data_IF_567280224353
#
_entry.id   IF_567280224353
#
_cell.length_a   1.000
_cell.length_b   1.000
_cell.length_c   1.000
_cell.angle_alpha   90.00
_cell.angle_beta   90.00
_cell.angle_gamma   90.00
#
_symmetry.space_group_name_H-M   'P 1'
#
loop_
_entity.id
_entity.type
_entity.pdbx_description
1 polymer ?
#
# COMPACT_ATOMS: atom_id res chain seq x y z
N UNK A 1 7.18 -0.93 -21.52
CA UNK A 1 6.02 -1.57 -22.60
C UNK A 1 4.88 -0.45 -23.02
N UNK A 2 3.88 0.22 -22.00
CA UNK A 2 2.62 0.80 -22.48
C UNK A 2 3.42 1.77 -23.64
N UNK A 3 4.76 2.98 -23.26
CA UNK A 3 5.22 3.69 -23.87
C UNK A 3 5.44 3.26 -25.81
N UNK A 4 5.41 1.52 -26.18
CA UNK A 4 5.95 0.76 -27.07
C UNK A 4 4.71 0.47 -27.78
N UNK A 5 3.18 0.05 -27.01
CA UNK A 5 2.34 0.09 -27.60
C UNK A 5 1.58 1.27 -27.88
N UNK A 6 1.99 2.19 -26.93
CA UNK A 6 1.66 3.70 -27.54
C UNK A 6 2.38 4.25 -28.81
N UNK A 7 3.51 3.91 -29.14
CA UNK A 7 3.88 4.04 -30.26
C UNK A 7 3.65 3.22 -31.26
N UNK A 8 3.05 2.15 -31.15
CA UNK A 8 2.28 1.00 -32.38
C UNK A 8 1.33 1.24 -32.61
N UNK A 9 0.48 2.59 -31.95
CA UNK A 9 -0.74 2.75 -31.61
C UNK A 9 -2.17 1.52 -31.39
N UNK A 10 -1.38 0.98 -29.94
CA UNK A 10 -1.67 -0.11 -29.87
C UNK A 10 -2.03 -0.34 -28.36
N UNK A 11 -2.13 0.98 -27.88
CA UNK A 11 -2.70 1.43 -26.43
C UNK A 11 -4.22 0.88 -25.88
N UNK A 12 -3.98 0.98 -24.68
CA UNK A 12 -5.75 0.40 -24.52
C UNK A 12 -5.53 0.89 -23.18
N UNK A 13 -6.67 1.16 -22.27
CA UNK A 13 -6.61 1.53 -21.18
C UNK A 13 -6.37 0.38 -20.07
N UNK A 14 -6.58 -0.97 -20.72
CA UNK A 14 -6.16 -1.88 -19.01
C UNK A 14 -4.32 -1.58 -19.37
N UNK A 15 -3.73 -1.43 -20.56
CA UNK A 15 -2.27 -1.18 -20.50
C UNK A 15 -2.10 -0.31 -20.26
N UNK A 16 -2.77 0.97 -20.12
CA UNK A 16 -2.31 2.39 -19.62
C UNK A 16 -2.62 1.93 -17.78
N UNK A 17 -3.83 1.28 -17.42
CA UNK A 17 -4.03 0.77 -16.14
C UNK A 17 -2.63 -0.04 -15.26
N UNK A 18 -1.91 -0.96 -16.18
CA UNK A 18 -0.43 -1.50 -15.63
C UNK A 18 0.70 -0.20 -15.84
N UNK A 19 0.55 0.35 -16.43
CA UNK A 19 1.75 1.22 -16.39
C UNK A 19 0.90 1.82 -15.24
N UNK A 20 -0.11 2.52 -14.45
CA UNK A 20 -0.11 2.89 -13.22
C UNK A 20 0.28 2.37 -12.07
N UNK A 21 0.00 0.97 -12.35
CA UNK A 21 1.22 0.45 -11.31
C UNK A 21 2.52 0.05 -10.93
N UNK A 22 3.06 1.01 -11.65
CA UNK A 22 4.26 1.71 -11.13
C UNK A 22 4.64 2.17 -9.83
N UNK A 23 3.05 2.19 -9.39
CA UNK A 23 3.13 2.77 -8.02
C UNK A 23 3.97 1.97 -7.19
N UNK A 24 4.25 0.88 -7.48
CA UNK A 24 5.14 -0.27 -7.16
C UNK A 24 6.44 -0.17 -6.63
N UNK A 25 7.17 0.62 -7.64
CA UNK A 25 8.05 0.90 -7.07
C UNK A 25 8.50 2.16 -6.00
N UNK A 26 7.16 2.96 -6.19
CA UNK A 26 7.22 3.59 -4.75
C UNK A 26 6.70 3.25 -3.58
N UNK A 27 5.79 2.72 -3.51
CA UNK A 27 4.76 2.21 -2.29
C UNK A 27 6.19 1.00 -1.44
N UNK A 28 7.16 0.14 -2.42
CA UNK A 28 8.63 -0.61 -1.80
C UNK A 28 9.31 0.07 -1.88
N UNK A 29 9.50 1.65 -1.73
CA UNK A 29 10.83 2.93 -1.76
C UNK A 29 12.16 2.33 -2.81
N UNK A 30 11.75 1.43 -3.98
CA UNK A 30 12.73 1.26 -4.66
C UNK A 30 12.98 2.77 -6.04
N UNK A 31 12.27 3.77 -5.82
CA UNK A 31 12.68 5.16 -6.51
C UNK A 31 12.29 5.88 -6.01
N UNK A 32 12.37 7.14 -6.01
CA UNK A 32 12.75 8.56 -4.97
C UNK A 32 11.48 9.08 -5.42
N UNK A 33 10.71 9.99 -5.10
CA UNK A 33 10.12 10.70 -4.99
C UNK A 33 9.88 11.83 -6.10
N UNK A 34 10.92 12.23 -7.10
CA UNK A 34 11.02 12.99 -7.84
C UNK A 34 10.89 12.23 -8.72
N UNK A 35 11.61 11.03 -8.98
CA UNK A 35 11.67 10.27 -10.17
C UNK A 35 9.97 9.95 -10.49
N UNK A 36 9.41 9.48 -9.52
CA UNK A 36 7.86 8.84 -9.21
C UNK A 36 6.98 9.86 -9.43
N UNK A 37 7.07 10.92 -9.24
CA UNK A 37 6.61 12.40 -9.44
C UNK A 37 6.75 12.85 -11.50
N UNK A 38 7.98 12.71 -11.68
CA UNK A 38 8.16 12.67 -13.26
C UNK A 38 7.56 12.03 -13.99
N UNK A 39 7.44 10.60 -13.74
CA UNK A 39 6.71 9.33 -14.26
C UNK A 39 5.30 9.97 -13.96
N UNK A 40 4.81 9.98 -12.94
CA UNK A 40 3.14 10.48 -12.80
C UNK A 40 2.57 11.27 -13.90
N UNK A 41 3.85 12.34 -13.80
CA UNK A 41 3.53 13.48 -14.36
C UNK A 41 2.72 13.01 -16.21
N UNK A 42 3.84 11.85 -16.68
CA UNK A 42 3.64 11.46 -18.32
C UNK A 42 2.59 10.19 -18.49
N UNK A 43 2.43 9.53 -17.02
CA UNK A 43 1.49 9.07 -17.39
C UNK A 43 -0.45 9.57 -17.39
N UNK A 44 0.17 10.88 -16.11
CA UNK A 44 -1.14 11.81 -16.02
C UNK A 44 -1.49 12.39 -17.90
N UNK A 45 -0.55 12.46 -18.70
CA UNK A 45 -0.46 12.89 -20.32
C UNK A 45 -1.34 11.89 -20.72
N UNK A 46 -1.05 10.81 -20.72
CA UNK A 46 -1.88 9.61 -21.14
C UNK A 46 -3.18 9.47 -20.97
N UNK A 47 -3.39 9.72 -19.60
CA UNK A 47 -5.18 9.61 -18.93
C UNK A 47 -5.60 10.60 -19.62
N UNK A 48 -5.35 11.91 -19.92
CA UNK A 48 -5.89 13.05 -20.69
C UNK A 48 -5.95 13.26 -22.24
N UNK A 49 -4.87 12.32 -22.29
CA UNK A 49 -5.27 11.97 -24.05
C UNK A 49 -6.26 10.79 -24.48
N UNK A 50 -6.30 9.75 -23.22
CA UNK A 50 -7.05 8.51 -23.94
C UNK A 50 -8.68 8.84 -23.24
N UNK A 51 -9.06 10.09 -23.09
CA UNK A 51 -10.37 10.91 -23.21
C UNK A 51 -10.77 10.31 -21.56
N UNK A 52 -10.03 9.88 -20.86
CA UNK A 52 -10.85 8.77 -19.24
C UNK A 52 -11.46 10.22 -18.33
N UNK A 53 -11.17 11.31 -18.66
CA UNK A 53 -11.23 12.61 -17.80
C UNK A 53 -13.02 13.18 -18.73
N UNK A 54 -13.98 12.67 -17.50
CA UNK A 54 -15.05 13.33 -17.63
C UNK A 54 -14.85 14.49 -16.42
N UNK A 55 -15.23 15.67 -17.00
CA UNK A 55 -15.02 16.83 -16.11
C UNK A 55 -16.19 17.19 -14.77
N UNK A 56 -17.36 16.39 -15.57
CA UNK A 56 -18.35 16.26 -14.37
C UNK A 56 -18.65 15.18 -13.45
N UNK A 57 -17.35 13.81 -13.09
CA UNK A 57 -17.71 12.49 -12.48
C UNK A 57 -18.87 12.01 -13.46
N UNK A 58 -19.47 12.29 -14.21
CA UNK A 58 -20.55 12.00 -14.81
C UNK A 58 -20.08 10.62 -15.52
N UNK A 59 -20.81 10.07 -16.00
CA UNK A 59 -20.61 8.47 -16.84
C UNK A 59 -20.59 8.87 -17.77
N UNK A 60 -20.24 8.07 -19.26
CA UNK A 60 -20.86 8.78 -19.99
C UNK A 60 -22.44 8.24 -20.51
N UNK A 61 -22.81 9.78 -20.46
CA UNK A 61 -24.42 9.68 -20.51
C UNK A 61 -24.95 9.16 -21.52
N UNK A 62 -25.63 8.10 -21.77
CA UNK A 62 -26.49 7.89 -22.61
C UNK A 62 -28.11 8.28 -22.15
N UNK A 63 -28.03 8.57 -23.28
CA UNK A 63 -30.07 9.55 -23.37
C UNK A 63 -30.45 8.51 -23.92
N UNK A 64 -31.32 7.69 -22.89
CA UNK A 64 -32.47 6.71 -23.51
C UNK A 64 -33.21 7.70 -24.48
N UNK A 65 -34.08 6.88 -25.08
CA UNK A 65 -34.90 7.20 -25.89
C UNK A 65 -36.35 8.01 -25.52
N UNK A 66 -36.14 7.66 -24.31
CA UNK A 66 -37.37 8.43 -23.86
C UNK A 66 -36.50 9.92 -22.85
N UNK A 67 -35.52 10.26 -23.12
CA UNK A 67 -34.41 11.45 -22.25
C UNK A 67 -33.95 11.18 -21.20
N UNK A 68 -34.14 10.06 -20.37
CA UNK A 68 -33.97 10.03 -18.71
C UNK A 68 -32.25 9.79 -19.70
N UNK A 69 -31.29 10.31 -19.08
CA UNK A 69 -29.53 10.46 -18.82
C UNK A 69 -29.38 9.51 -17.49
N UNK A 70 -29.22 8.34 -18.41
CA UNK A 70 -28.72 7.32 -17.73
C UNK A 70 -26.86 7.27 -17.85
N UNK A 71 -26.32 6.63 -16.79
CA UNK A 71 -24.76 6.42 -16.52
C UNK A 71 -24.90 5.11 -17.65
N UNK A 72 -23.51 5.01 -18.37
CA UNK A 72 -23.43 3.41 -18.92
C UNK A 72 -22.44 2.96 -18.20
N UNK A 73 -22.73 1.80 -17.72
CA UNK A 73 -21.44 1.37 -16.99
C UNK A 73 -20.40 0.75 -17.03
N UNK A 74 -20.24 0.72 -18.82
CA UNK A 74 -19.19 -0.40 -19.55
C UNK A 74 -18.05 0.46 -19.60
N UNK A 75 -17.55 1.81 -19.30
CA UNK A 75 -16.41 2.21 -19.10
C UNK A 75 -15.43 2.32 -18.33
N UNK A 76 -14.68 1.13 -18.01
CA UNK A 76 -13.83 1.15 -16.96
C UNK A 76 -13.05 2.74 -17.30
N UNK A 77 -12.95 3.08 -16.18
CA UNK A 77 -12.34 4.80 -16.27
C UNK A 77 -10.91 4.63 -15.43
N UNK A 78 -10.04 5.65 -15.81
CA UNK A 78 -8.56 5.79 -14.83
C UNK A 78 -8.42 7.14 -14.87
N UNK A 79 -8.55 7.75 -13.43
CA UNK A 79 -8.61 8.95 -12.93
C UNK A 79 -7.09 9.48 -12.08
N UNK A 80 -6.93 10.17 -11.96
CA UNK A 80 -5.88 10.30 -10.60
C UNK A 80 -6.19 11.76 -9.92
N UNK A 81 -5.84 11.04 -8.72
CA UNK A 81 -6.37 11.93 -7.47
C UNK A 81 -4.72 11.72 -6.09
N UNK A 82 -4.88 12.60 -5.60
CA UNK A 82 -4.22 12.84 -4.37
C UNK A 82 -4.57 11.74 -3.25
N UNK A 83 -3.83 10.90 -3.12
CA UNK A 83 -3.78 9.64 -1.98
C UNK A 83 -3.07 9.67 -1.12
N UNK A 84 -4.15 9.75 -0.26
CA UNK A 84 -3.01 9.68 1.04
C UNK A 84 -2.00 8.31 1.85
N UNK A 85 -0.77 8.38 2.21
CA UNK A 85 0.41 7.91 2.14
C UNK A 85 -0.69 6.62 3.30
N UNK A 86 -1.51 6.07 3.51
CA UNK A 86 -2.02 4.98 4.02
C UNK A 86 -2.09 3.90 3.42
N UNK A 87 -1.87 2.56 3.89
CA UNK A 87 -1.73 1.23 3.23
C UNK A 87 -3.47 0.93 3.50
N UNK A 88 -4.05 0.61 2.22
CA UNK A 88 -5.34 -0.06 2.53
C UNK A 88 -6.26 0.61 3.52
N UNK A 89 -6.60 1.69 2.80
CA UNK A 89 -7.02 2.42 3.65
C UNK A 89 -8.92 2.57 3.65
N UNK A 90 -9.16 1.81 2.31
CA UNK A 90 -10.71 1.49 2.39
C UNK A 90 -10.89 0.04 2.46
N UNK A 91 -9.96 -0.60 2.75
CA UNK A 91 -10.00 -2.17 3.37
C UNK A 91 -9.75 -2.09 5.44
N UNK A 92 -9.78 -0.59 5.44
CA UNK A 92 -9.03 -0.52 7.05
C UNK A 92 -10.26 0.05 7.48
N UNK A 93 -9.99 0.45 9.38
CA UNK A 93 -10.87 1.69 9.29
C UNK A 93 -9.00 2.59 9.46
N UNK A 94 -9.88 4.13 9.20
CA UNK A 94 -8.64 5.29 9.33
C UNK A 94 -7.79 5.34 10.41
N UNK A 95 -8.38 4.38 11.62
CA UNK A 95 -7.19 4.29 12.98
C UNK A 95 -6.36 3.27 12.58
N UNK A 96 -6.74 1.97 12.09
CA UNK A 96 -5.99 1.01 12.06
C UNK A 96 -5.16 1.27 10.88
N UNK A 97 -5.80 2.18 9.63
CA UNK A 97 -4.48 2.80 8.72
C UNK A 97 -3.40 3.74 8.77
N UNK A 98 -3.67 4.57 9.89
CA UNK A 98 -3.17 5.53 10.36
C UNK A 98 -1.94 4.29 11.45
N UNK A 99 -2.36 3.42 12.17
CA UNK A 99 -1.65 2.82 12.90
C UNK A 99 -0.56 1.70 12.48
N UNK A 100 -0.86 1.42 11.28
CA UNK A 100 -0.32 -0.05 10.66
C UNK A 100 0.56 1.31 9.68
N UNK A 101 0.45 2.03 8.53
CA UNK A 101 0.83 2.61 7.63
C UNK A 101 2.16 2.96 8.22
N UNK A 102 3.87 2.70 7.56
CA UNK A 102 4.87 2.83 7.71
C UNK A 102 5.27 4.58 8.02
N UNK A 103 4.64 5.24 7.32
CA UNK A 103 5.19 6.55 7.27
C UNK A 103 4.67 7.38 8.59
N UNK A 104 3.11 6.79 8.81
CA UNK A 104 2.89 7.44 10.36
C UNK A 104 3.08 6.42 11.34
N UNK A 105 3.54 5.18 11.55
CA UNK A 105 4.05 4.30 12.44
C UNK A 105 5.38 5.09 12.58
N UNK A 106 6.19 5.26 12.14
CA UNK A 106 7.36 5.78 12.21
C UNK A 106 7.67 6.97 13.03
N UNK A 107 6.80 7.77 12.52
CA UNK A 107 6.88 9.47 12.77
C UNK A 107 5.83 9.64 14.35
N UNK A 108 5.08 8.51 14.46
CA UNK A 108 4.50 9.13 15.43
C UNK A 108 4.93 7.84 16.96
N UNK A 109 5.45 6.79 16.36
CA UNK A 109 5.95 5.73 16.95
C UNK A 109 4.87 5.16 17.90
N UNK A 110 3.59 4.95 16.64
CA UNK A 110 2.42 4.09 17.40
C UNK A 110 2.49 2.86 18.12
N UNK A 111 3.79 2.08 17.63
CA UNK A 111 3.86 0.89 18.24
C UNK A 111 4.42 0.90 19.73
N UNK A 112 4.16 2.50 20.31
CA UNK A 112 4.40 2.30 22.00
C UNK A 112 2.98 2.77 22.18
N UNK A 113 2.55 2.82 23.78
CA UNK A 113 1.12 3.69 24.07
C UNK A 113 1.01 4.79 24.07
N UNK A 114 2.31 5.56 23.94
CA UNK A 114 2.66 7.23 24.04
C UNK A 114 2.40 7.68 22.65
N UNK A 115 2.43 6.94 22.01
CA UNK A 115 2.12 7.16 19.78
C UNK A 115 0.57 6.25 19.92
N UNK A 116 0.30 5.69 20.70
CA UNK A 116 -1.00 5.29 20.44
C UNK A 116 -1.68 6.77 20.75
N UNK A 117 -1.19 6.74 21.95
CA UNK A 117 -2.25 8.62 22.63
C UNK A 117 -2.18 9.54 21.69
N UNK A 118 -1.12 9.55 21.16
CA UNK A 118 -0.79 10.61 20.16
C UNK A 118 -1.86 11.08 18.87
N UNK A 119 -1.91 9.38 18.29
CA UNK A 119 -2.85 9.26 17.05
C UNK A 119 -4.36 9.53 17.67
N UNK A 120 -4.67 8.96 19.29
CA UNK A 120 -6.17 9.16 19.44
C UNK A 120 -5.90 10.64 19.49
N UNK A 121 -5.16 11.78 20.10
CA UNK A 121 -5.31 12.90 20.48
C UNK A 121 -5.37 13.64 18.96
N UNK A 122 -4.59 13.33 18.23
CA UNK A 122 -4.33 13.99 17.00
C UNK A 122 -5.91 13.92 16.10
N UNK A 123 -6.26 12.73 16.18
CA UNK A 123 -7.60 12.39 15.55
C UNK A 123 -8.72 13.20 16.31
N UNK A 124 -9.00 13.22 17.46
CA UNK A 124 -9.45 14.07 18.49
C UNK A 124 -9.12 15.58 18.09
N UNK A 125 -8.29 16.02 17.86
CA UNK A 125 -8.04 17.53 17.63
C UNK A 125 -8.27 17.89 16.25
N UNK A 126 -8.14 17.31 15.64
CA UNK A 126 -8.73 16.96 13.82
C UNK A 126 -10.43 17.57 13.89
N UNK A 127 -11.04 16.85 14.96
CA UNK A 127 -12.35 16.85 15.16
C UNK A 127 -13.14 15.83 14.60
N UNK A 128 -12.43 14.73 14.41
CA UNK A 128 -13.08 13.49 13.99
C UNK A 128 -13.37 12.14 15.28
N UNK A 129 -14.33 12.01 15.61
CA UNK A 129 -14.81 11.33 16.40
C UNK A 129 -14.20 9.74 16.22
N UNK A 130 -13.57 8.74 17.66
CA UNK A 130 -12.45 7.97 17.93
C UNK A 130 -13.51 6.87 17.19
N UNK A 131 -14.59 6.91 17.49
CA UNK A 131 -15.98 5.58 17.40
C UNK A 131 -16.29 5.69 15.95
N UNK A 132 -15.98 6.96 15.07
CA UNK A 132 -16.54 6.83 13.83
C UNK A 132 -14.68 6.14 13.10
N UNK A 133 -14.01 6.25 13.65
CA UNK A 133 -12.09 6.50 12.89
C UNK A 133 -12.11 4.61 13.11
N UNK A 134 -12.65 4.06 14.04
CA UNK A 134 -12.70 2.68 14.53
C UNK A 134 -13.54 1.76 13.20
N UNK A 135 -14.58 2.56 12.51
CA UNK A 135 -15.19 1.96 11.82
C UNK A 135 -14.24 1.51 10.28
N UNK A 136 -15.53 0.44 9.58
CA UNK A 136 -14.31 0.65 8.31
C UNK A 136 -14.79 1.49 7.60
N UNK A 137 -13.52 2.33 6.79
CA UNK A 137 -13.68 3.56 6.11
C UNK A 137 -14.93 3.73 5.33
N UNK A 138 -15.51 2.26 4.61
CA UNK A 138 -16.57 2.17 3.88
C UNK A 138 -17.41 2.67 4.27
N UNK A 139 -18.19 2.37 5.62
CA UNK A 139 -19.09 2.99 6.84
C UNK A 139 -18.76 4.16 7.75
N UNK A 140 -17.64 4.51 7.33
CA UNK A 140 -17.72 5.73 8.06
C UNK A 140 -17.96 7.07 7.68
N UNK A 141 -18.37 8.34 8.03
CA UNK A 141 -19.20 8.96 8.14
C UNK A 141 -18.79 10.17 6.91
N UNK A 142 -19.80 10.52 5.85
CA UNK A 142 -19.28 11.08 4.72
C UNK A 142 -18.57 12.74 5.35
N UNK A 143 -19.17 13.25 6.04
CA UNK A 143 -18.53 14.20 6.62
C UNK A 143 -17.36 14.44 7.02
N UNK A 144 -17.03 13.51 7.84
CA UNK A 144 -15.72 12.83 8.23
C UNK A 144 -14.53 12.89 6.85
N UNK A 145 -14.81 12.11 5.57
CA UNK A 145 -14.46 12.21 4.40
C UNK A 145 -13.84 13.01 3.57
N UNK A 146 -15.18 13.83 4.04
CA UNK A 146 -14.88 15.49 3.34
C UNK A 146 -14.24 16.22 3.68
N UNK A 147 -14.35 16.29 4.68
CA UNK A 147 -13.04 17.25 5.77
C UNK A 147 -12.08 16.81 5.64
N UNK A 148 -12.02 15.42 5.51
CA UNK A 148 -9.92 14.95 5.86
C UNK A 148 -8.95 15.12 5.32
N UNK A 149 -9.31 15.68 4.10
CA UNK A 149 -7.99 16.23 3.47
C UNK A 149 -7.54 17.38 4.11
N UNK A 150 -8.39 18.48 3.93
CA UNK A 150 -8.52 20.01 4.00
C UNK A 150 -7.50 20.14 5.83
N UNK A 151 -8.30 19.18 6.76
CA UNK A 151 -7.66 18.93 8.21
C UNK A 151 -6.30 18.11 8.26
N UNK A 152 -6.22 17.64 7.08
CA UNK A 152 -4.79 16.37 7.17
C UNK A 152 -3.46 17.72 6.76
N UNK A 153 -3.85 18.44 5.69
CA UNK A 153 -3.20 19.17 5.21
C UNK A 153 -2.65 20.49 6.26
N UNK A 154 -3.72 21.03 6.98
CA UNK A 154 -3.55 21.57 8.22
C UNK A 154 -2.83 21.20 9.51
N UNK A 155 -3.05 20.17 9.93
CA UNK A 155 -2.75 19.73 11.39
C UNK A 155 -1.62 18.55 11.26
N UNK A 156 -1.83 17.83 10.39
CA UNK A 156 -0.63 16.92 10.03
C UNK A 156 0.64 17.51 10.50
N UNK A 157 1.51 18.50 9.26
CA UNK A 157 2.65 19.33 9.88
C UNK A 157 3.40 19.15 10.69
N UNK A 158 2.54 19.86 11.71
CA UNK A 158 2.52 19.87 13.32
C UNK A 158 2.86 19.01 13.67
N UNK A 159 2.80 18.14 13.77
CA UNK A 159 3.28 16.15 14.19
C UNK A 159 4.47 15.83 13.21
N UNK A 160 4.73 16.19 12.05
CA UNK A 160 6.24 15.63 11.17
C UNK A 160 5.69 15.03 9.91
N UNK A 161 4.71 15.04 10.21
CA UNK A 161 3.34 14.68 8.75
C UNK A 161 3.49 15.10 7.95
N UNK A 162 4.43 15.93 6.80
CA UNK A 162 4.42 17.20 6.01
C UNK A 162 3.86 16.35 4.47
N UNK A 163 4.41 15.29 3.89
CA UNK A 163 4.31 14.38 2.72
C UNK A 163 3.30 13.90 3.04
N UNK A 164 2.39 13.96 3.52
CA UNK A 164 0.95 12.82 3.67
C UNK A 164 0.38 12.56 2.57
N UNK A 165 -0.11 13.40 1.60
CA UNK A 165 -0.51 13.13 0.24
C UNK A 165 0.43 12.94 -0.50
N UNK A 166 0.19 12.17 -1.75
CA UNK A 166 1.23 11.48 -2.66
C UNK A 166 0.15 11.53 -4.25
N UNK A 167 1.09 12.05 -5.52
CA UNK A 167 -0.36 11.98 -6.79
C UNK A 167 -0.05 10.20 -7.23
N UNK A 168 -1.52 9.83 -7.11
CA UNK A 168 -1.96 8.21 -7.19
C UNK A 168 -3.03 8.27 -8.47
N UNK A 169 -3.04 7.30 -8.91
CA UNK A 169 -4.15 6.76 -9.85
C UNK A 169 -5.29 5.73 -9.08
N UNK A 170 -6.56 5.95 -9.78
CA UNK A 170 -7.37 5.25 -9.23
C UNK A 170 -8.06 4.93 -10.62
N UNK A 171 -8.56 3.60 -10.40
CA UNK A 171 -9.77 2.77 -11.48
C UNK A 171 -10.78 2.97 -10.72
N UNK A 172 -12.07 3.35 -11.53
CA UNK A 172 -13.12 2.91 -11.21
C UNK A 172 -14.02 1.87 -12.34
N UNK A 173 -14.46 0.76 -11.87
CA UNK A 173 -15.20 -0.14 -12.91
C UNK A 173 -16.40 -0.33 -12.19
N UNK A 174 -17.51 -0.06 -13.43
CA UNK A 174 -19.24 -0.13 -12.81
C UNK A 174 -19.78 1.14 -12.26
N UNK A 175 -20.88 0.74 -11.11
CA UNK A 175 -21.51 1.99 -10.69
C UNK A 175 -20.45 2.85 -9.46
N UNK A 176 -20.01 1.65 -8.40
CA UNK A 176 -19.23 2.25 -7.10
C UNK A 176 -17.71 1.39 -6.86
N UNK A 177 -17.36 0.49 -7.82
CA UNK A 177 -16.25 -0.35 -7.75
C UNK A 177 -14.84 0.73 -7.86
N UNK A 178 -13.85 0.90 -6.73
CA UNK A 178 -12.79 2.03 -7.40
C UNK A 178 -11.83 1.32 -6.76
N UNK A 179 -10.85 1.15 -7.23
CA UNK A 179 -9.28 0.48 -6.84
C UNK A 179 -8.22 1.69 -6.99
N UNK A 180 -7.79 2.05 -6.27
CA UNK A 180 -6.58 2.72 -6.24
C UNK A 180 -5.34 1.70 -6.47
N UNK A 181 -4.17 2.14 -7.62
CA UNK A 181 -2.95 1.91 -7.91
C UNK A 181 -2.39 0.96 -6.50
N UNK A 182 -1.89 2.03 -5.50
CA UNK A 182 -1.80 1.21 -4.10
C UNK A 182 -2.31 0.26 -3.61
N UNK A 183 -3.44 0.21 -3.44
CA UNK A 183 -4.50 -0.74 -2.87
C UNK A 183 -4.32 -2.27 -4.01
N UNK A 184 -4.38 -1.96 -5.17
CA UNK A 184 -3.98 -3.27 -6.12
C UNK A 184 -2.51 -3.91 -6.14
N UNK A 185 -1.48 -3.16 -6.10
CA UNK A 185 -0.31 -2.95 -5.20
C UNK A 185 -0.31 -3.91 -4.44
N UNK A 186 -0.52 -3.32 -3.30
CA UNK A 186 -0.35 -3.68 -1.82
C UNK A 186 -1.09 -5.78 -2.16
N UNK A 187 -2.27 -5.47 -2.98
CA UNK A 187 -2.91 -6.92 -2.51
C UNK A 187 -2.09 -8.01 -3.48
N UNK A 188 -1.89 -7.78 -4.74
CA UNK A 188 -1.18 -8.50 -5.83
C UNK A 188 0.30 -8.66 -5.07
N UNK A 189 1.44 -7.88 -4.85
CA UNK A 189 2.25 -8.01 -3.55
C UNK A 189 2.10 -9.58 -2.83
N UNK A 190 0.98 -8.98 -2.05
CA UNK A 190 0.64 -9.94 -0.93
C UNK A 190 0.56 -11.44 -1.81
N UNK A 191 -0.43 -11.75 -2.68
CA UNK A 191 -0.83 -12.75 -3.13
C UNK A 191 0.68 -13.39 -3.44
N UNK A 192 1.47 -12.88 -4.38
CA UNK A 192 3.00 -13.20 -4.29
C UNK A 192 4.02 -14.21 -3.31
N UNK A 193 3.82 -12.81 -2.05
CA UNK A 193 4.10 -13.45 -0.96
C UNK A 193 3.55 -14.17 0.23
N UNK A 194 2.48 -14.72 -0.44
CA UNK A 194 1.74 -15.86 0.40
C UNK A 194 1.83 -17.00 0.07
N UNK A 195 3.07 -17.58 0.91
CA UNK A 195 3.75 -18.67 1.15
C UNK A 195 2.37 -19.77 1.45
N UNK A 196 1.85 -20.17 0.72
CA UNK A 196 0.90 -21.18 1.82
C UNK A 196 1.53 -22.56 2.54
N UNK A 197 1.34 -22.34 3.26
CA UNK A 197 2.46 -23.20 4.94
C UNK A 197 1.82 -24.11 5.21
N UNK A 198 1.10 -24.70 3.97
CA UNK A 198 -0.03 -26.18 4.40
C UNK A 198 0.26 -26.71 3.22
N UNK A 199 0.63 -26.62 2.39
CA UNK A 199 0.58 -27.53 1.03
C UNK A 199 2.17 -28.20 0.55
N UNK A 200 3.05 -29.63 1.33
CA UNK A 200 3.56 -30.02 1.23
C UNK A 200 4.18 -30.51 -0.58
N UNK A 201 3.71 -29.52 -1.31
CA UNK A 201 4.36 -29.57 -2.92
C UNK A 201 5.29 -28.76 -2.94
N UNK A 202 5.72 -29.42 -4.11
CA UNK A 202 7.27 -29.28 -4.52
C UNK A 202 7.90 -27.19 -4.98
N UNK A 203 8.46 -26.74 -4.40
CA UNK A 203 8.24 -25.46 -3.83
C UNK A 203 8.19 -24.58 -5.45
N UNK A 204 8.47 -25.30 -6.44
CA UNK A 204 8.54 -24.54 -7.73
C UNK A 204 6.86 -24.61 -8.57
N UNK A 205 6.09 -25.69 -8.20
CA UNK A 205 4.99 -25.68 -8.28
C UNK A 205 4.54 -24.86 -7.60
N UNK A 206 4.26 -24.51 -6.37
CA UNK A 206 3.88 -22.89 -5.61
C UNK A 206 3.95 -22.02 -5.94
N UNK A 207 5.12 -21.94 -6.43
CA UNK A 207 5.57 -20.46 -6.99
C UNK A 207 4.55 -19.54 -8.23
N UNK A 208 4.65 -20.87 -8.98
CA UNK A 208 3.71 -20.46 -10.36
C UNK A 208 2.50 -20.39 -10.20
N UNK A 209 2.32 -21.08 -9.60
CA UNK A 209 0.58 -20.94 -8.71
C UNK A 209 0.42 -19.87 -8.03
N UNK A 210 0.90 -19.52 -7.56
CA UNK A 210 0.69 -17.88 -6.55
C UNK A 210 1.09 -16.95 -7.85
N UNK A 211 2.37 -17.06 -8.98
CA UNK A 211 2.05 -15.61 -10.01
C UNK A 211 0.95 -15.71 -10.43
N UNK A 212 0.29 -16.81 -10.96
CA UNK A 212 -0.98 -16.59 -11.74
C UNK A 212 -2.17 -16.32 -10.97
N UNK A 213 -1.81 -16.57 -9.82
CA UNK A 213 -3.26 -16.07 -8.77
C UNK A 213 -3.06 -14.42 -8.95
N UNK A 214 -1.97 -14.05 -8.60
CA UNK A 214 -1.42 -12.39 -8.19
C UNK A 214 -1.82 -11.88 -9.83
N UNK A 215 -1.41 -12.95 -11.35
CA UNK A 215 -1.69 -12.31 -12.42
C UNK A 215 -3.47 -12.26 -12.77
N UNK A 216 -4.10 -12.97 -12.36
CA UNK A 216 -5.24 -12.95 -12.45
C UNK A 216 -6.14 -11.82 -11.70
N UNK A 217 -5.55 -11.46 -10.47
CA UNK A 217 -6.24 -10.39 -9.56
C UNK A 217 -5.80 -9.46 -10.21
N UNK A 218 -4.76 -9.07 -11.15
CA UNK A 218 -5.15 -7.41 -12.17
C UNK A 218 -5.96 -7.31 -12.63
N UNK A 219 -7.04 -8.42 -13.52
CA UNK A 219 -7.93 -8.63 -14.17
C UNK A 219 -9.12 -8.00 -12.80
N UNK A 220 -9.93 -6.88 -13.22
CA UNK A 220 -10.95 -6.39 -13.06
C UNK A 220 -12.14 -7.72 -13.22
N UNK A 221 -12.00 -8.75 -13.18
CA UNK A 221 -13.01 -9.72 -13.32
C UNK A 221 -13.13 -10.48 -12.26
N UNK A 222 -11.78 -10.37 -11.57
CA UNK A 222 -11.35 -11.34 -10.51
C UNK A 222 -11.14 -10.40 -9.58
N UNK A 223 -12.08 -9.55 -8.82
CA UNK A 223 -12.06 -8.90 -7.53
C UNK A 223 -11.81 -9.35 -6.18
N UNK A 224 -12.68 -10.69 -5.98
CA UNK A 224 -12.16 -11.22 -4.76
C UNK A 224 -10.90 -11.98 -4.84
N UNK A 225 -10.43 -12.12 -5.87
CA UNK A 225 -9.19 -12.73 -5.50
C UNK A 225 -7.99 -11.54 -4.86
N UNK A 226 -8.26 -10.37 -5.23
CA UNK A 226 -7.77 -9.08 -5.45
C UNK A 226 -7.75 -8.98 -3.74
N UNK A 227 -9.10 -8.87 -3.38
CA UNK A 227 -9.55 -8.71 -2.25
C UNK A 227 -8.82 -9.70 -0.88
N UNK A 228 -8.72 -10.78 -1.02
CA UNK A 228 -8.24 -11.74 -0.76
C UNK A 228 -6.32 -11.46 -0.40
N UNK A 229 -5.90 -10.97 -1.41
CA UNK A 229 -4.43 -10.42 -1.36
C UNK A 229 -4.71 -9.18 -0.49
N UNK A 230 -5.63 -8.26 -0.90
CA UNK A 230 -5.77 -7.27 0.17
C UNK A 230 -5.87 -7.44 1.82
N UNK A 231 -6.17 -8.61 2.42
CA UNK A 231 -6.56 -9.03 3.35
C UNK A 231 -5.17 -9.86 4.27
N UNK A 232 -4.47 -10.37 2.90
CA UNK A 232 -3.06 -10.88 3.05
C UNK A 232 -1.76 -10.08 3.39
N UNK A 233 -2.17 -9.03 2.87
CA UNK A 233 -1.27 -7.59 2.68
C UNK A 233 -1.25 -6.99 4.27
N UNK A 234 -2.77 -6.87 4.97
CA UNK A 234 -2.84 -6.11 6.26
C UNK A 234 -2.03 -7.13 7.16
N UNK A 235 -2.50 -8.81 6.93
CA UNK A 235 -1.76 -9.60 7.86
C UNK A 235 -0.11 -9.26 8.26
N UNK A 236 0.40 -9.35 6.70
CA UNK A 236 1.84 -9.05 6.62
C UNK A 236 2.40 -7.82 7.75
N UNK A 237 1.19 -6.42 6.95
CA UNK A 237 1.93 -4.96 7.57
C UNK A 237 1.41 -5.31 9.05
N UNK A 238 0.20 -6.15 9.98
CA UNK A 238 0.43 -6.19 11.45
C UNK A 238 1.36 -6.77 11.71
N UNK A 239 2.21 -8.17 11.04
CA UNK A 239 3.56 -8.48 11.83
C UNK A 239 4.16 -7.98 11.06
N UNK A 240 4.88 -7.57 10.24
CA UNK A 240 5.55 -6.15 10.36
C UNK A 240 6.06 -5.21 11.81
N UNK A 241 5.06 -4.83 11.66
CA UNK A 241 4.15 -3.61 12.93
C UNK A 241 5.15 -4.65 14.55
N UNK A 242 4.48 -5.32 14.42
CA UNK A 242 4.50 -6.43 15.82
C UNK A 242 5.93 -6.62 15.87
N UNK A 243 6.17 -7.59 15.18
CA UNK A 243 8.00 -7.67 15.08
C UNK A 243 8.94 -6.87 15.23
N UNK A 244 8.66 -5.46 14.58
CA UNK A 244 9.61 -3.88 14.13
C UNK A 244 9.27 -3.12 15.98
N UNK A 245 8.13 -3.34 16.25
CA UNK A 245 8.52 -2.96 17.53
C UNK A 245 9.11 -3.59 18.45
N UNK A 246 8.70 -5.17 18.56
CA UNK A 246 9.49 -5.80 19.15
C UNK A 246 10.96 -5.90 19.19
N UNK A 247 11.55 -5.47 17.77
CA UNK A 247 12.98 -5.41 17.44
C UNK A 247 13.24 -3.77 18.02
N UNK A 248 13.02 -2.65 18.08
CA UNK A 248 13.38 -1.73 18.44
C UNK A 248 13.15 -1.49 19.63
N UNK A 249 11.86 -1.85 20.86
CA UNK A 249 11.63 -1.68 21.87
C UNK A 249 12.73 -2.78 23.18
N UNK A 250 12.92 -4.05 22.53
CA UNK A 250 14.20 -4.90 23.12
C UNK A 250 15.85 -3.93 22.83
N UNK A 251 16.62 -4.05 23.82
CA UNK A 251 17.75 -3.94 23.89
C UNK A 251 18.72 -5.12 22.83
N UNK A 252 19.51 -4.88 22.44
CA UNK A 252 20.58 -5.78 21.95
C UNK A 252 19.79 -6.59 20.81
N UNK A 253 18.81 -6.23 20.28
CA UNK A 253 17.98 -7.48 19.14
C UNK A 253 18.63 -6.70 17.88
N UNK A 254 18.51 -5.30 17.75
CA UNK A 254 19.50 -4.73 16.70
C UNK A 254 20.39 -4.79 16.95
N UNK A 255 21.52 -5.11 16.42
CA UNK A 255 22.82 -5.10 16.30
C UNK A 255 23.65 -4.65 15.40
N UNK A 256 24.42 -3.07 16.07
CA UNK A 256 25.16 -2.60 15.21
C UNK A 256 26.56 -2.69 14.95
N UNK A 257 27.05 -2.90 13.70
CA UNK A 257 28.72 -3.19 13.24
C UNK A 257 29.15 -1.14 12.89
N UNK A 258 30.19 -1.32 12.36
CA UNK A 258 30.84 -0.32 12.46
C UNK A 258 30.22 0.44 10.88
N UNK A 259 29.90 -0.50 9.69
CA UNK A 259 29.14 -0.31 8.34
C UNK A 259 27.80 -0.83 8.43
N UNK A 260 27.50 -1.42 9.26
CA UNK A 260 26.12 -1.82 8.68
C UNK A 260 25.17 -2.37 10.49
N UNK A 261 24.27 -2.47 10.09
CA UNK A 261 23.18 -3.42 10.98
C UNK A 261 22.49 -4.10 10.76
N UNK A 262 22.66 -5.16 11.48
CA UNK A 262 21.77 -6.72 11.58
C UNK A 262 20.52 -7.02 12.78
N UNK A 263 19.78 -7.69 12.01
CA UNK A 263 18.75 -8.39 13.19
C UNK A 263 18.12 -9.92 12.47
N UNK A 264 18.14 -10.38 13.44
CA UNK A 264 17.60 -11.76 13.22
C UNK A 264 16.09 -11.85 13.76
N UNK A 265 15.05 -12.53 12.89
CA UNK A 265 13.95 -12.92 13.38
C UNK A 265 13.72 -14.14 14.41
N UNK A 266 13.31 -14.15 15.39
CA UNK A 266 13.07 -15.22 15.56
C UNK A 266 11.58 -15.40 16.40
N UNK A 267 10.59 -14.61 16.10
CA UNK A 267 9.27 -15.37 16.12
C UNK A 267 8.61 -16.31 15.61
N UNK A 268 7.98 -17.41 15.99
CA UNK A 268 7.70 -18.18 14.72
C UNK A 268 6.25 -17.98 13.71
N UNK A 269 5.91 -17.40 15.02
CA UNK A 269 4.36 -16.79 13.95
C UNK A 269 4.22 -16.03 13.26
N UNK A 270 5.13 -14.72 13.38
CA UNK A 270 5.20 -13.87 12.57
C UNK A 270 6.39 -13.88 11.75
N UNK A 271 7.16 -14.67 12.03
CA UNK A 271 8.13 -15.17 11.02
C UNK A 271 8.07 -16.15 9.71
N UNK A 272 7.36 -16.77 9.85
CA UNK A 272 6.50 -17.69 8.38
C UNK A 272 5.89 -16.37 7.53
N UNK A 273 5.05 -15.34 7.93
CA UNK A 273 4.56 -14.13 7.03
C UNK A 273 5.92 -13.63 6.55
N UNK A 274 6.40 -13.39 6.73
CA UNK A 274 7.97 -12.89 6.85
C UNK A 274 8.84 -13.43 6.28
N UNK A 275 9.30 -14.35 5.75
CA UNK A 275 9.60 -15.35 5.23
C UNK A 275 10.02 -15.39 3.76
N UNK A 276 9.41 -14.41 2.97
CA UNK A 276 9.62 -13.84 1.64
C UNK A 276 10.19 -12.81 1.47
N UNK A 277 11.38 -13.27 0.09
CA UNK A 277 11.91 -12.13 -0.09
C UNK A 277 11.65 -10.60 0.51
N UNK A 278 10.26 -10.33 -0.66
CA UNK A 278 9.64 -9.00 -0.48
C UNK A 278 9.04 -8.71 1.00
N UNK A 279 8.46 -9.38 1.20
CA UNK A 279 8.29 -9.28 2.74
C UNK A 279 9.02 -8.45 4.01
N UNK A 280 10.59 -9.16 3.68
CA UNK A 280 12.08 -9.32 4.54
C UNK A 280 12.28 -7.60 4.48
N UNK A 281 12.25 -7.40 2.97
CA UNK A 281 12.79 -6.34 2.61
C UNK A 281 11.82 -5.56 3.08
N UNK A 282 10.70 -4.73 2.99
CA UNK A 282 9.70 -4.20 3.81
C UNK A 282 9.61 -4.09 4.99
N UNK A 283 9.78 -5.32 6.06
CA UNK A 283 9.95 -5.12 7.09
C UNK A 283 11.64 -4.38 8.10
N UNK A 284 12.49 -4.54 6.73
CA UNK A 284 13.95 -3.75 6.67
C UNK A 284 13.37 -2.30 6.32
N UNK A 285 12.97 -1.94 5.99
CA UNK A 285 12.68 -0.17 5.53
C UNK A 285 11.93 -0.07 6.80
N UNK A 286 11.16 -0.53 7.08
CA UNK A 286 9.91 -0.13 8.20
C UNK A 286 11.31 0.07 9.64
N UNK A 287 12.38 -0.80 9.75
CA UNK A 287 13.30 -0.84 10.86
C UNK A 287 13.94 0.48 10.67
N UNK A 288 14.62 0.37 9.58
CA UNK A 288 15.34 2.02 9.54
C UNK A 288 14.85 3.31 9.35
N UNK A 289 13.59 3.12 8.84
CA UNK A 289 12.76 4.24 8.89
C UNK A 289 12.41 4.78 10.35
N UNK A 290 11.87 3.73 11.04
CA UNK A 290 11.88 3.81 12.50
C UNK A 290 13.14 4.44 13.36
N UNK A 291 14.67 3.90 12.95
CA UNK A 291 15.65 4.35 14.02
C UNK A 291 15.96 5.77 13.42
N UNK A 292 16.20 5.62 11.63
CA UNK A 292 16.38 7.30 11.81
C UNK A 292 15.06 8.11 12.58
N UNK A 293 14.01 8.18 12.54
CA UNK A 293 12.67 8.87 13.61
C UNK A 293 13.22 8.59 14.94
N UNK A 294 14.36 7.79 15.49
CA UNK A 294 15.12 8.12 16.63
C UNK A 294 16.47 8.53 16.92
N UNK A 295 16.68 8.96 15.49
CA UNK A 295 17.73 10.26 15.65
C UNK A 295 19.03 9.22 15.24
N UNK A 296 18.84 7.61 15.18
CA UNK A 296 20.14 6.96 14.76
C UNK A 296 20.75 7.19 13.01
N UNK A 297 22.01 7.08 13.40
CA UNK A 297 22.69 7.46 11.50
C UNK A 297 22.38 6.30 10.93
N UNK A 298 21.86 7.07 9.20
CA UNK A 298 21.73 5.56 8.38
C UNK A 298 23.15 5.29 8.20
N UNK A 299 22.35 3.30 8.20
CA UNK A 299 23.42 2.21 8.04
C UNK A 299 22.45 0.91 7.42
N UNK A 300 23.08 0.66 6.48
CA UNK A 300 22.37 -0.51 5.26
C UNK A 300 21.85 -1.90 6.49
N UNK A 301 21.07 -2.07 6.49
CA UNK A 301 20.32 -3.48 7.44
C UNK A 301 20.35 -4.25 7.16
N UNK A 302 20.74 -5.52 7.45
CA UNK A 302 20.76 -7.20 7.02
C UNK A 302 19.67 -7.74 7.78
N UNK A 303 18.77 -8.23 7.58
CA UNK A 303 17.67 -9.64 8.29
C UNK A 303 17.96 -10.79 7.90
N UNK A 304 18.11 -11.18 8.89
CA UNK A 304 17.95 -13.01 8.39
C UNK A 304 16.66 -13.37 9.16
N UNK A 305 15.88 -14.43 7.96
CA UNK A 305 14.87 -15.51 8.60
C UNK A 305 14.85 -16.91 8.45
N UNK A 306 15.00 -17.87 9.31
CA UNK A 306 14.91 -18.92 9.33
C UNK A 306 13.79 -19.33 8.61
N UNK A 307 14.27 -20.02 7.66
CA UNK A 307 12.91 -20.73 6.56
C UNK A 307 12.78 -21.96 6.95
N UNK A 308 11.36 -22.31 6.88
CA UNK A 308 10.25 -23.59 7.25
C UNK A 308 10.96 -25.00 7.23
N UNK A 309 12.47 -25.15 6.04
CA UNK A 309 13.27 -26.31 5.88
C UNK A 309 14.23 -26.29 6.67
N UNK A 310 14.96 -27.64 6.62
CA UNK A 310 15.98 -27.93 7.61
C UNK A 310 17.09 -26.94 7.04
N UNK A 311 17.55 -26.43 7.45
CA UNK A 311 19.36 -25.44 7.56
C UNK A 311 19.29 -24.65 6.41
N UNK A 312 18.30 -23.70 5.97
CA UNK A 312 18.09 -22.09 4.86
C UNK A 312 17.57 -21.28 5.67
N UNK A 313 18.39 -20.24 5.99
CA UNK A 313 18.28 -18.79 6.06
C UNK A 313 18.30 -18.20 5.02
N UNK A 314 16.98 -17.39 5.08
CA UNK A 314 16.74 -16.13 3.94
C UNK A 314 17.33 -15.06 4.75
N UNK A 315 18.50 -14.52 3.83
CA UNK A 315 19.16 -13.23 4.29
C UNK A 315 18.90 -11.81 3.18
N UNK A 316 18.12 -11.17 3.62
CA UNK A 316 18.27 -9.64 2.83
C UNK A 316 18.91 -8.62 3.30
N UNK A 317 19.30 -7.68 2.23
CA UNK A 317 20.09 -6.84 2.65
C UNK A 317 19.36 -5.21 1.99
N UNK A 318 18.82 -3.99 2.63
CA UNK A 318 18.23 -2.51 2.93
C UNK A 318 19.02 -1.63 2.96
#
# INVERSE_FOLDING_TARGET
>A
MYELAHALRRNTNELLWLACTLTDQFVHDRITNERYQAAVMGLEQHVNGSGNLDPSGAGAVVTLKDGTKVRAPEASRIAYEDEPRLMLLREWSLFDSMLCSSYVATKLRTWTDNGLKKLKLLLARIGFPLADCQKSFQYMSMEVKRKMRGEFDRLLPEYGLTEFYYRSFLRVHGYSSKVSAADVVYGVTALLESLNAESNVTKESSAAEQFWAAYSALSLSNVDQLQKGMQSAIEIQRAILRQGSSAISKTGFIRSAKKFRWVKLDDPVDTIKLCHPQALTKFCFFLMDALKERGARMKPLICSCLAKGPEKVLVVGA
#
